data_IF_546419597898
#
_entry.id   IF_546419597898
#
_cell.length_a   1.000
_cell.length_b   1.000
_cell.length_c   1.000
_cell.angle_alpha   90.00
_cell.angle_beta   90.00
_cell.angle_gamma   90.00
#
_symmetry.space_group_name_H-M   'P 1'
#
loop_
_entity.id
_entity.type
_entity.pdbx_description
1 polymer ?
#
# COMPACT_ATOMS: atom_id res chain seq x y z
N UNK A 1 -1.27 -28.91 0.57
CA UNK A 1 -1.43 -27.82 0.77
C UNK A 1 -0.39 -27.44 0.37
N UNK A 2 -0.32 -26.99 -1.21
CA UNK A 2 1.37 -26.10 -1.64
C UNK A 2 1.65 -25.31 -1.09
N UNK A 3 2.45 -24.82 -0.31
CA UNK A 3 3.05 -23.46 -0.05
C UNK A 3 3.61 -23.06 -1.23
N UNK A 4 3.02 -22.17 -1.57
CA UNK A 4 3.34 -21.24 -2.68
C UNK A 4 3.98 -20.23 -1.61
N UNK A 5 6.30 -20.21 -2.24
CA UNK A 5 6.91 -19.69 -1.78
C UNK A 5 6.64 -18.25 -2.48
N UNK A 6 6.06 -17.55 -1.70
CA UNK A 6 6.12 -16.08 -2.63
C UNK A 6 7.63 -15.29 -2.06
N UNK A 7 7.81 -15.09 -3.23
CA UNK A 7 8.90 -14.18 -3.32
C UNK A 7 8.83 -12.87 -2.48
N UNK A 8 9.22 -12.27 -0.91
CA UNK A 8 9.07 -10.82 -0.71
C UNK A 8 10.10 -9.83 -0.68
N UNK A 9 9.74 -8.30 -1.81
CA UNK A 9 10.64 -7.21 -1.31
C UNK A 9 10.36 -6.69 -0.78
N UNK A 10 11.12 -5.88 -0.58
CA UNK A 10 11.23 -4.66 0.90
C UNK A 10 11.29 -3.56 -0.21
N UNK A 11 10.28 -2.75 0.35
CA UNK A 11 10.31 -1.54 -0.52
C UNK A 11 10.30 -0.26 0.51
N UNK A 12 10.88 0.98 0.56
CA UNK A 12 10.85 1.88 1.21
C UNK A 12 9.47 2.58 1.38
N UNK A 13 9.07 2.58 2.30
CA UNK A 13 7.55 3.14 3.09
C UNK A 13 7.50 4.39 2.29
N UNK A 14 7.86 5.24 2.02
CA UNK A 14 7.81 6.39 1.55
C UNK A 14 7.29 6.01 0.29
N UNK A 15 8.28 5.50 -0.31
CA UNK A 15 8.00 5.09 -1.92
C UNK A 15 6.64 4.12 -2.24
N UNK A 16 6.27 3.29 -1.26
CA UNK A 16 5.18 2.76 -1.48
C UNK A 16 3.81 3.33 -1.12
N UNK A 17 4.06 4.60 -0.04
CA UNK A 17 2.69 5.78 -0.07
C UNK A 17 2.70 6.72 -1.20
N UNK A 18 4.03 7.42 -1.84
CA UNK A 18 3.99 8.07 -3.23
C UNK A 18 3.90 7.17 -4.11
N UNK A 19 3.61 5.82 -4.54
CA UNK A 19 3.30 4.99 -5.65
C UNK A 19 1.35 5.25 -4.92
N UNK A 20 0.83 4.54 -4.01
CA UNK A 20 -0.63 4.74 -3.70
C UNK A 20 -0.87 5.61 -3.86
N UNK A 21 -0.85 6.87 -3.20
CA UNK A 21 -1.41 7.75 -4.21
C UNK A 21 -1.35 8.49 -5.09
N UNK A 22 -0.24 8.46 -5.99
CA UNK A 22 -0.02 8.18 -7.37
C UNK A 22 -1.17 7.75 -8.30
N UNK A 23 -1.44 6.42 -8.09
CA UNK A 23 -2.73 5.68 -8.27
C UNK A 23 -3.51 6.22 -8.34
N UNK A 24 -4.52 6.73 -7.06
CA UNK A 24 -5.75 7.55 -6.59
C UNK A 24 -5.82 8.59 -7.41
N UNK A 25 -4.80 9.42 -7.37
CA UNK A 25 -4.98 10.59 -8.02
C UNK A 25 -5.03 9.93 -9.32
N UNK A 26 -4.61 9.30 -10.15
CA UNK A 26 -4.54 9.28 -11.25
C UNK A 26 -6.26 8.52 -12.00
N UNK A 27 -6.81 7.43 -10.81
CA UNK A 27 -8.16 7.33 -10.94
C UNK A 27 -9.11 8.28 -10.64
N UNK A 28 -9.08 9.97 -10.50
CA UNK A 28 -8.95 10.70 -10.27
C UNK A 28 -10.35 10.81 -8.54
N UNK A 29 -9.45 10.05 -7.79
CA UNK A 29 -9.99 10.70 -6.16
C UNK A 29 -9.57 11.72 -5.89
N UNK A 30 -10.13 12.38 -5.15
CA UNK A 30 -9.70 13.99 -4.29
C UNK A 30 -8.63 13.50 -3.62
N UNK A 31 -7.26 14.63 -3.56
CA UNK A 31 -5.91 14.35 -2.93
C UNK A 31 -6.28 13.79 -1.43
N UNK A 32 -7.15 14.86 -0.80
CA UNK A 32 -7.04 14.15 0.74
C UNK A 32 -7.77 13.03 0.83
N UNK A 33 -8.72 12.50 0.16
CA UNK A 33 -8.97 10.90 -0.19
C UNK A 33 -8.06 10.22 0.06
N UNK A 34 -7.55 10.03 -1.39
CA UNK A 34 -6.26 9.22 -1.88
C UNK A 34 -5.01 9.21 -0.46
N UNK A 35 -4.15 10.50 0.04
CA UNK A 35 -3.84 10.52 1.22
C UNK A 35 -4.22 9.51 2.50
N UNK A 36 -6.15 9.77 2.83
CA UNK A 36 -6.20 9.10 4.08
C UNK A 36 -6.70 7.60 3.47
N UNK A 37 -6.77 7.43 2.49
CA UNK A 37 -6.57 5.99 1.84
C UNK A 37 -5.23 4.76 1.96
N UNK A 38 -4.36 5.67 1.15
CA UNK A 38 -2.76 5.56 1.36
C UNK A 38 -2.29 5.25 3.09
N UNK A 39 -2.24 5.97 3.54
CA UNK A 39 -1.76 5.96 5.15
C UNK A 39 -2.46 4.80 6.00
N UNK A 40 -3.72 4.11 5.15
CA UNK A 40 -4.40 3.23 6.10
C UNK A 40 -3.91 2.03 5.49
N UNK A 41 -3.58 1.86 4.22
CA UNK A 41 -2.74 0.66 3.62
C UNK A 41 -1.49 0.21 4.13
N UNK A 42 -0.65 1.47 4.32
CA UNK A 42 0.71 1.28 4.46
C UNK A 42 0.81 1.29 5.63
N UNK A 43 0.34 2.14 6.78
CA UNK A 43 0.08 1.84 8.17
C UNK A 43 -0.37 0.28 8.72
N UNK A 44 -1.17 -0.66 7.76
CA UNK A 44 -1.10 -1.92 7.69
C UNK A 44 -0.04 -2.84 7.26
N UNK A 45 0.68 -2.66 6.15
CA UNK A 45 1.93 -3.05 6.28
C UNK A 45 2.82 -3.27 7.04
N UNK A 46 2.94 -1.59 7.19
CA UNK A 46 3.93 -1.63 8.79
C UNK A 46 3.76 -2.27 10.10
N UNK A 47 2.68 -2.83 10.13
CA UNK A 47 2.03 -3.48 11.21
C UNK A 47 2.29 -4.95 11.12
N UNK A 48 2.65 -5.35 9.70
CA UNK A 48 2.37 -6.90 9.90
C UNK A 48 0.85 -7.17 9.36
N UNK A 49 0.16 -6.48 8.78
CA UNK A 49 -1.28 -7.29 8.83
C UNK A 49 -1.50 -7.16 6.85
N UNK A 50 -0.81 -8.09 6.71
CA UNK A 50 -0.77 -8.41 5.10
C UNK A 50 -2.30 -8.49 4.19
N UNK A 51 -2.57 -8.64 4.94
CA UNK A 51 -3.96 -9.08 4.28
C UNK A 51 -4.85 -7.54 4.36
N UNK A 52 -4.77 -6.18 4.59
CA UNK A 52 -5.15 -5.05 4.78
C UNK A 52 -4.38 -3.88 4.24
N UNK A 53 -2.95 -4.50 3.74
CA UNK A 53 -2.46 -3.81 3.25
C UNK A 53 -2.02 -3.57 1.79
N UNK A 54 -1.31 -3.77 0.96
CA UNK A 54 -1.07 -3.99 -0.68
C UNK A 54 0.75 -4.89 -1.01
#
# INVERSE_FOLDING_TARGET
MAQSTVSQITIPERKLKDFCNCVWIKLRVPEKDAETTTDVLVLADLRGVDSHGV
#
